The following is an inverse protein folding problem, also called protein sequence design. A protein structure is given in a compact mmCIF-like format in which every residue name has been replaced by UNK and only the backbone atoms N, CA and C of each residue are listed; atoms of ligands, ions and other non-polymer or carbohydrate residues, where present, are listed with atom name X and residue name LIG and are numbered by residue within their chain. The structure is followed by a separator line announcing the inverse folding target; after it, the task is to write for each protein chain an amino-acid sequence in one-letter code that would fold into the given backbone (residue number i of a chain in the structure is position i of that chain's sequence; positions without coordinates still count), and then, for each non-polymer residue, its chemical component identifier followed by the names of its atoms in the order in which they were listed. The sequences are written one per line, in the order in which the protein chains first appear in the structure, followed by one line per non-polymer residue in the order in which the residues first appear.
data_IF_184737119681
#
_entry.id   IF_184737119681
#
_cell.length_a   1.000
_cell.length_b   1.000
_cell.length_c   1.000
_cell.angle_alpha   90.00
_cell.angle_beta   90.00
_cell.angle_gamma   90.00
#
_symmetry.space_group_name_H-M   'P 1'
#
loop_
_entity.id
_entity.type
_entity.pdbx_description
1 polymer ?
#
# COMPACT_ATOMS: atom_id res chain seq x y z
N UNK A 1 -21.29 23.23 -13.24
CA UNK A 1 -19.97 23.41 -11.73
C UNK A 1 -20.62 23.19 -10.43
N UNK A 2 -20.91 21.95 -10.25
CA UNK A 2 -21.47 21.86 -8.93
C UNK A 2 -19.88 21.57 -7.90
N UNK A 3 -20.18 22.67 -6.96
CA UNK A 3 -19.43 22.57 -5.56
C UNK A 3 -19.42 21.30 -5.32
N UNK A 4 -18.89 20.14 -5.48
CA UNK A 4 -19.11 18.95 -4.14
C UNK A 4 -18.35 19.60 -2.94
N UNK A 5 -18.91 19.61 -1.82
CA UNK A 5 -18.00 19.78 -0.58
C UNK A 5 -17.90 18.09 -0.04
N UNK A 6 -16.62 18.06 0.93
CA UNK A 6 -16.32 17.16 1.09
C UNK A 6 -16.08 17.34 2.70
N UNK A 7 -17.15 15.98 3.16
CA UNK A 7 -17.33 15.98 4.86
C UNK A 7 -16.43 14.78 5.09
N UNK A 8 -15.80 15.00 6.10
CA UNK A 8 -14.93 13.89 7.50
C UNK A 8 -16.47 13.70 8.21
N UNK A 9 -16.59 12.51 8.03
CA UNK A 9 -17.75 11.79 9.45
C UNK A 9 -16.75 10.58 10.16
N UNK A 10 -17.48 10.82 11.33
CA UNK A 10 -17.58 9.62 12.70
C UNK A 10 -19.36 9.16 12.63
N UNK A 11 -19.27 8.12 12.22
CA UNK A 11 -20.47 7.33 12.61
C UNK A 11 -20.80 6.33 13.24
N UNK A 12 -21.64 5.60 13.87
CA UNK A 12 -22.03 4.50 14.64
C UNK A 12 -22.72 3.74 13.63
N UNK A 13 -21.84 2.34 13.29
CA UNK A 13 -22.81 1.14 12.29
C UNK A 13 -23.85 0.60 13.44
N UNK A 14 -24.69 -0.56 12.63
CA UNK A 14 -25.75 -0.84 13.75
C UNK A 14 -25.05 -2.35 14.78
N UNK A 15 -23.69 -2.42 14.88
CA UNK A 15 -23.15 -3.21 15.88
C UNK A 15 -22.33 -1.77 16.95
N UNK A 16 -23.08 -1.18 16.79
CA UNK A 16 -22.02 -0.01 18.04
C UNK A 16 -20.56 0.37 17.63
N UNK A 17 -20.35 0.25 16.56
CA UNK A 17 -18.83 -0.18 16.31
C UNK A 17 -18.27 1.38 15.40
N UNK A 18 -17.65 1.67 16.14
CA UNK A 18 -17.46 3.46 14.90
C UNK A 18 -16.55 3.22 14.00
N UNK A 19 -16.99 3.96 13.17
CA UNK A 19 -16.66 4.17 11.62
C UNK A 19 -16.71 5.59 11.31
N UNK A 20 -15.15 5.71 10.73
CA UNK A 20 -14.75 7.39 10.07
C UNK A 20 -14.32 6.79 8.79
N UNK A 21 -14.76 8.29 8.12
CA UNK A 21 -14.75 7.90 6.78
C UNK A 21 -14.94 9.68 5.69
N UNK A 22 -14.90 9.90 5.10
CA UNK A 22 -15.05 10.88 3.86
C UNK A 22 -15.77 10.88 3.37
N UNK A 23 -16.93 11.67 2.51
CA UNK A 23 -17.79 11.94 1.62
C UNK A 23 -18.31 12.84 0.39
N UNK A 24 -18.80 13.26 -0.50
CA UNK A 24 -19.03 13.69 -1.08
C UNK A 24 -20.46 14.48 -0.67
N UNK A 25 -21.35 15.89 -0.48
CA UNK A 25 -22.30 15.99 -0.81
C UNK A 25 -22.17 17.58 -0.77
N UNK A 26 -23.51 18.34 -0.86
CA UNK A 26 -23.80 19.23 -1.78
C UNK A 26 -23.96 20.50 0.15
N UNK A 27 -24.13 19.63 0.86
CA UNK A 27 -24.60 19.94 2.56
C UNK A 27 -24.10 19.29 3.66
N UNK A 28 -24.20 19.60 4.70
CA UNK A 28 -24.10 18.93 5.95
C UNK A 28 -25.38 18.22 5.99
N UNK A 29 -26.55 18.19 5.45
CA UNK A 29 -27.26 17.61 5.72
C UNK A 29 -27.45 16.76 4.81
N UNK A 30 -27.23 16.61 3.70
CA UNK A 30 -26.92 16.27 2.48
C UNK A 30 -25.81 14.96 2.95
N UNK A 31 -25.13 15.16 3.66
CA UNK A 31 -24.02 14.32 4.16
C UNK A 31 -24.57 13.55 4.93
N UNK A 32 -24.97 13.77 6.01
CA UNK A 32 -25.85 13.39 7.07
C UNK A 32 -27.28 12.24 6.27
N UNK A 33 -27.58 12.63 5.50
CA UNK A 33 -28.65 11.70 4.77
C UNK A 33 -28.12 10.93 4.32
N UNK A 34 -26.93 10.81 3.67
CA UNK A 34 -26.34 9.86 3.07
C UNK A 34 -25.96 8.68 4.21
N UNK A 35 -25.26 9.27 4.88
CA UNK A 35 -24.81 8.30 6.10
C UNK A 35 -25.80 7.80 6.86
N UNK A 36 -27.38 7.99 6.91
CA UNK A 36 -28.42 7.60 7.31
C UNK A 36 -28.68 6.40 6.52
N UNK A 37 -28.79 6.79 5.35
CA UNK A 37 -28.83 6.08 4.23
C UNK A 37 -28.37 4.51 3.97
N UNK A 38 -26.93 4.54 4.72
CA UNK A 38 -25.92 3.61 4.57
C UNK A 38 -26.12 2.72 5.85
N UNK A 39 -27.29 2.83 6.80
CA UNK A 39 -27.30 2.39 7.99
C UNK A 39 -26.51 3.04 9.05
N UNK A 40 -25.60 4.18 8.73
CA UNK A 40 -24.60 4.60 9.91
C UNK A 40 -25.45 5.77 10.62
N UNK A 41 -25.16 6.18 12.09
CA UNK A 41 -25.32 7.05 12.50
C UNK A 41 -24.32 7.83 13.25
N UNK A 42 -24.88 9.20 12.41
CA UNK A 42 -23.34 10.15 12.36
C UNK A 42 -23.28 10.81 13.63
N UNK A 43 -22.22 10.87 14.24
CA UNK A 43 -22.06 11.52 15.87
C UNK A 43 -21.36 12.58 15.46
N UNK A 44 -20.68 12.78 14.36
CA UNK A 44 -19.78 14.31 13.97
C UNK A 44 -19.78 13.92 12.30
N UNK A 45 -20.00 15.55 11.79
CA UNK A 45 -20.15 15.49 10.18
C UNK A 45 -18.78 17.03 10.46
N UNK A 46 -17.90 17.44 9.97
CA UNK A 46 -17.50 18.53 9.39
C UNK A 46 -16.97 18.49 7.94
N UNK A 47 -17.45 19.92 7.36
CA UNK A 47 -16.37 20.07 6.20
C UNK A 47 -15.13 20.06 6.40
N UNK A 48 -14.38 19.43 4.86
CA UNK A 48 -13.39 19.65 5.32
C UNK A 48 -12.69 19.64 4.28
N UNK A 49 -11.71 20.40 3.38
CA UNK A 49 -11.05 20.65 2.07
C UNK A 49 -11.05 19.40 1.90
N UNK A 50 -10.88 19.19 0.64
CA UNK A 50 -10.73 17.96 -0.57
C UNK A 50 -9.47 17.30 -0.27
N UNK A 51 -9.34 16.17 0.98
CA UNK A 51 -8.32 15.41 0.89
C UNK A 51 -7.84 14.69 -0.51
N UNK A 52 -7.79 15.75 -0.75
CA UNK A 52 -6.58 15.65 -2.49
C UNK A 52 -5.06 15.39 -1.75
N UNK A 53 -4.81 13.70 -1.38
CA UNK A 53 -3.65 13.76 -1.24
C UNK A 53 -3.30 14.09 0.40
N UNK A 54 -4.31 13.73 1.11
CA UNK A 54 -4.04 13.52 3.08
C UNK A 54 -5.05 12.78 3.11
N UNK A 55 -4.99 11.37 2.71
CA UNK A 55 -4.71 9.97 3.31
C UNK A 55 -3.33 10.72 3.73
N UNK A 56 -2.48 10.31 5.10
CA UNK A 56 -1.50 10.32 5.38
C UNK A 56 -0.42 9.45 4.31
N UNK A 57 0.57 10.37 3.59
CA UNK A 57 1.26 9.44 2.63
C UNK A 57 1.79 9.13 3.41
N UNK A 58 1.52 7.32 3.91
CA UNK A 58 2.14 6.36 5.01
C UNK A 58 3.26 6.15 3.88
N UNK A 59 4.60 6.62 3.69
CA UNK A 59 5.43 5.81 2.87
C UNK A 59 5.01 4.53 2.76
N UNK A 60 5.64 4.04 1.70
CA UNK A 60 5.74 2.33 1.58
C UNK A 60 6.92 1.88 2.24
N UNK A 61 6.44 1.42 3.45
CA UNK A 61 6.96 0.99 4.22
C UNK A 61 8.47 -0.60 3.54
N UNK A 62 9.85 -0.56 4.53
CA UNK A 62 9.80 -1.95 3.91
C UNK A 62 9.25 -3.50 4.60
N UNK A 63 8.27 -3.57 5.08
CA UNK A 63 7.60 -4.39 5.82
C UNK A 63 6.07 -4.44 4.12
N UNK A 64 5.72 -3.29 4.13
CA UNK A 64 5.05 -3.54 2.92
C UNK A 64 5.38 -3.90 1.79
N UNK A 65 6.93 -3.90 1.23
CA UNK A 65 7.72 -4.38 0.37
C UNK A 65 7.96 -5.50 0.27
N UNK A 66 8.16 -6.13 1.45
CA UNK A 66 8.21 -7.46 1.75
C UNK A 66 6.96 -8.85 1.96
N UNK A 67 5.78 -8.09 2.25
CA UNK A 67 4.62 -8.60 2.13
C UNK A 67 4.46 -8.54 0.72
N UNK A 68 4.41 -7.59 -0.30
CA UNK A 68 4.28 -7.48 -0.96
C UNK A 68 5.17 -8.60 -1.77
N UNK A 69 6.43 -8.16 -1.65
CA UNK A 69 7.23 -9.49 -2.12
C UNK A 69 6.57 -11.53 -2.12
N UNK A 70 6.57 -11.20 -1.32
CA UNK A 70 5.65 -12.92 -0.31
C UNK A 70 4.72 -13.00 -0.98
N UNK A 71 3.89 -12.38 -1.18
CA UNK A 71 2.65 -12.56 -2.23
C UNK A 71 3.13 -12.79 -3.28
N UNK A 72 3.52 -12.16 -4.24
CA UNK A 72 4.22 -12.11 -5.42
C UNK A 72 4.66 -13.59 -5.77
N UNK A 73 5.67 -13.56 -5.05
CA UNK A 73 6.21 -15.20 -4.55
C UNK A 73 5.62 -16.74 -4.75
N UNK A 74 4.34 -16.47 -3.96
CA UNK A 74 3.28 -17.31 -3.71
C UNK A 74 2.88 -17.50 -4.72
N UNK A 75 2.28 -16.61 -5.67
CA UNK A 75 1.46 -16.40 -6.49
C UNK A 75 2.19 -16.51 -7.84
N UNK A 76 3.26 -16.27 -7.95
CA UNK A 76 4.32 -17.20 -9.37
C UNK A 76 4.18 -18.14 -9.16
N UNK A 77 5.26 -18.55 -7.92
CA UNK A 77 5.46 -20.21 -8.40
C UNK A 77 3.77 -21.48 -8.32
N UNK A 78 2.80 -20.66 -7.87
CA UNK A 78 1.07 -21.43 -7.82
C UNK A 78 1.21 -21.25 -9.72
N UNK A 79 2.20 -20.59 -10.13
CA UNK A 79 2.21 -20.31 -11.90
C UNK A 79 0.52 -19.42 -12.20
N UNK A 80 0.81 -18.70 -11.14
CA UNK A 80 -0.41 -17.50 -11.80
C UNK A 80 0.25 -15.69 -12.44
N UNK A 81 -0.66 -15.96 -13.72
CA UNK A 81 -0.31 -14.80 -14.65
C UNK A 81 0.10 -13.77 -13.79
N UNK A 82 1.06 -12.86 -14.17
CA UNK A 82 1.46 -11.48 -13.37
C UNK A 82 0.34 -10.55 -13.18
N UNK A 83 -0.58 -10.37 -14.22
CA UNK A 83 -1.61 -9.54 -14.53
C UNK A 83 -3.01 -9.63 -13.50
N UNK A 84 -2.87 -11.42 -13.11
CA UNK A 84 -3.80 -11.77 -12.36
C UNK A 84 -3.77 -11.83 -10.74
N UNK A 85 -1.71 -11.84 -10.49
CA UNK A 85 -1.29 -11.65 -9.22
C UNK A 85 -1.52 -10.10 -8.58
N UNK A 86 -1.09 -9.87 -9.38
CA UNK A 86 -1.30 -8.06 -9.61
C UNK A 86 -2.44 -7.88 -8.38
N UNK A 87 -3.64 -8.17 -9.31
CA UNK A 87 -5.17 -7.81 -9.05
C UNK A 87 -5.30 -8.60 -7.83
N UNK A 88 -5.42 -9.93 -7.34
CA UNK A 88 -5.34 -10.46 -6.22
C UNK A 88 -4.61 -9.55 -4.88
N UNK A 89 -2.95 -9.58 -5.21
CA UNK A 89 -2.58 -8.39 -4.33
C UNK A 89 -3.07 -7.31 -4.06
N UNK A 90 -3.79 -6.69 -4.82
CA UNK A 90 -4.48 -5.51 -4.50
C UNK A 90 -5.52 -5.54 -4.00
N UNK A 91 -6.76 -6.82 -4.09
CA UNK A 91 -7.35 -7.13 -2.74
C UNK A 91 -7.03 -7.41 -1.53
N UNK A 92 -5.77 -7.81 -1.37
CA UNK A 92 -5.34 -8.18 0.16
C UNK A 92 -3.76 -7.23 0.87
N UNK A 93 -3.86 -5.70 -0.06
CA UNK A 93 -2.85 -5.12 0.55
C UNK A 93 -3.61 -4.20 1.50
N UNK A 94 -2.87 -4.28 2.50
CA UNK A 94 -3.50 -3.10 3.82
C UNK A 94 -3.44 -1.25 3.83
N UNK A 95 -1.94 -1.57 3.27
CA UNK A 95 -1.74 0.09 2.98
C UNK A 95 -1.67 0.16 1.49
N UNK A 96 -3.08 1.53 2.13
CA UNK A 96 -3.06 2.57 0.35
C UNK A 96 -2.15 2.71 -0.55
N UNK A 97 -1.16 3.65 0.23
CA UNK A 97 0.66 3.42 -0.51
C UNK A 97 0.64 2.45 -1.42
N UNK A 98 0.75 1.24 -0.93
CA UNK A 98 1.60 0.09 -1.25
C UNK A 98 0.09 -1.14 -2.70
N UNK A 99 -0.96 -0.48 -2.25
CA UNK A 99 -2.38 -0.49 -2.74
C UNK A 99 -2.47 -0.13 -4.39
N UNK A 100 -2.03 1.03 -3.83
CA UNK A 100 -2.11 2.61 -5.24
C UNK A 100 -1.10 2.01 -5.60
N UNK A 101 -0.01 1.82 -5.90
CA UNK A 101 1.30 0.62 -6.48
C UNK A 101 1.10 -0.11 -7.14
N UNK A 102 0.05 -0.87 -6.33
CA UNK A 102 -0.16 -2.25 -6.88
C UNK A 102 -0.79 -1.66 -8.30
N UNK A 103 -1.66 -1.15 -8.16
CA UNK A 103 -2.52 -0.41 -9.40
C UNK A 103 -2.24 0.02 -10.83
N UNK A 104 -1.08 0.79 -9.93
CA UNK A 104 -0.05 1.20 -11.45
C UNK A 104 0.72 0.20 -11.74
N UNK A 105 1.46 -0.91 -11.23
CA UNK A 105 1.85 -1.87 -11.72
C UNK A 105 1.37 -2.54 -13.00
N UNK A 106 -0.32 -3.00 -11.99
CA UNK A 106 -1.19 -3.84 -12.73
C UNK A 106 -1.79 -3.11 -14.36
N UNK A 107 -1.81 -1.84 -14.41
CA UNK A 107 -2.06 -0.90 -15.36
C UNK A 107 -1.23 -0.96 -15.87
N UNK A 108 0.39 -0.71 -15.86
CA UNK A 108 1.56 -1.08 -17.15
C UNK A 108 1.73 -2.20 -17.54
N UNK A 109 1.39 -3.26 -16.59
CA UNK A 109 1.42 -4.41 -17.13
C UNK A 109 0.28 -5.44 -18.52
N UNK A 110 -0.72 -4.33 -17.57
CA UNK A 110 -1.98 -4.59 -18.84
C UNK A 110 -1.89 -3.51 -20.32
N UNK A 111 -1.11 -2.72 -20.27
CA UNK A 111 -0.54 -1.82 -21.37
C UNK A 111 0.65 -2.24 -22.26
N UNK A 112 1.27 -3.93 -21.60
CA UNK A 112 1.85 -4.78 -22.26
C UNK A 112 3.91 -4.19 -22.00
N UNK A 113 3.72 -3.58 -20.54
CA UNK A 113 5.32 -3.52 -20.17
C UNK A 113 5.21 -4.33 -19.39
N UNK A 114 6.72 -5.11 -19.73
CA UNK A 114 6.89 -5.84 -18.30
C UNK A 114 7.09 -5.63 -16.79
N UNK A 115 6.72 -6.36 -15.74
CA UNK A 115 6.39 -6.48 -14.43
C UNK A 115 7.41 -5.39 -14.43
N UNK A 116 9.15 -5.37 -14.54
CA UNK A 116 10.72 -5.23 -14.05
C UNK A 116 10.48 -3.62 -14.83
N UNK A 117 9.69 -3.24 -16.05
CA UNK A 117 9.78 -2.07 -16.70
C UNK A 117 8.56 -1.46 -15.82
N UNK A 118 7.14 -1.58 -15.27
CA UNK A 118 6.25 -1.08 -14.59
C UNK A 118 7.39 -0.63 -13.37
N UNK A 119 8.20 -1.58 -12.85
CA UNK A 119 8.56 -1.19 -11.40
C UNK A 119 9.77 -0.26 -11.42
N UNK A 120 9.83 -0.36 -12.73
CA UNK A 120 11.69 1.07 -12.73
C UNK A 120 10.82 2.30 -12.49
N UNK A 121 9.92 2.35 -12.91
CA UNK A 121 9.38 3.94 -12.80
C UNK A 121 8.98 4.16 -11.22
N UNK A 122 9.27 3.58 -10.56
CA UNK A 122 8.75 3.33 -8.75
C UNK A 122 10.58 3.17 -8.54
N UNK A 123 11.41 4.02 -8.83
CA UNK A 123 12.82 3.91 -8.22
C UNK A 123 12.82 3.84 -7.10
N UNK A 124 11.90 5.23 -6.13
CA UNK A 124 11.51 5.07 -4.65
C UNK A 124 11.25 3.94 -3.80
N UNK A 125 11.03 3.21 -4.41
CA UNK A 125 10.05 2.07 -3.81
C UNK A 125 10.99 0.98 -4.41
N UNK A 126 11.25 0.50 -5.44
CA UNK A 126 11.79 -0.68 -5.75
C UNK A 126 13.66 -0.38 -6.11
N UNK A 127 14.50 -0.76 -5.66
CA UNK A 127 15.51 -0.48 -5.58
C UNK A 127 16.17 -1.05 -7.12
N UNK A 128 17.67 -0.29 -7.68
CA UNK A 128 18.04 -1.08 -8.76
C UNK A 128 18.08 -2.64 -9.00
N UNK A 129 18.87 -2.92 -8.07
CA UNK A 129 18.93 -4.40 -7.90
C UNK A 129 17.63 -5.14 -7.45
N UNK A 130 16.50 -4.82 -6.85
CA UNK A 130 15.45 -5.49 -7.16
C UNK A 130 14.86 -5.55 -9.11
N UNK A 131 15.01 -4.62 -8.97
CA UNK A 131 14.36 -4.59 -10.75
C UNK A 131 14.96 -5.37 -11.37
N UNK A 132 16.61 -5.63 -11.37
CA UNK A 132 17.27 -6.42 -11.90
C UNK A 132 17.36 -7.68 -11.81
N UNK A 133 17.15 -8.20 -10.86
CA UNK A 133 16.54 -9.39 -10.47
C UNK A 133 15.04 -9.87 -10.64
N UNK A 134 13.96 -8.82 -10.69
CA UNK A 134 12.78 -8.97 -11.47
C UNK A 134 13.30 -9.48 -13.00
N UNK A 135 13.79 -8.41 -13.61
CA UNK A 135 14.23 -8.28 -15.35
C UNK A 135 14.47 -9.88 -15.41
N UNK A 136 15.43 -10.05 -15.24
CA UNK A 136 16.40 -11.22 -15.23
C UNK A 136 15.48 -12.48 -14.70
N UNK A 137 14.36 -12.51 -13.99
CA UNK A 137 13.42 -13.87 -13.47
C UNK A 137 12.59 -13.84 -14.97
N UNK A 138 12.20 -12.29 -15.51
CA UNK A 138 11.17 -12.17 -16.81
C UNK A 138 11.74 -12.94 -17.74
N UNK A 139 12.96 -12.34 -18.31
CA UNK A 139 13.68 -12.54 -19.47
C UNK A 139 14.31 -14.25 -19.15
N UNK A 140 14.40 -15.19 -18.37
CA UNK A 140 14.80 -16.10 -17.94
C UNK A 140 13.33 -17.11 -17.86
N UNK A 141 12.34 -16.66 -17.91
CA UNK A 141 11.44 -17.47 -17.27
C UNK A 141 11.17 -17.91 -16.12
N UNK A 142 12.51 -17.59 -15.08
CA UNK A 142 12.80 -18.35 -14.17
C UNK A 142 12.47 -17.55 -12.56
N UNK A 143 11.49 -16.65 -12.79
CA UNK A 143 10.73 -15.53 -11.92
C UNK A 143 10.87 -16.20 -10.68
N UNK A 144 9.74 -17.21 -10.61
CA UNK A 144 9.61 -18.28 -9.57
C UNK A 144 10.93 -18.89 -8.83
N UNK A 145 12.16 -18.99 -9.47
CA UNK A 145 13.24 -19.10 -8.54
C UNK A 145 14.25 -17.85 -7.78
N UNK A 146 13.88 -16.75 -8.53
CA UNK A 146 14.78 -15.63 -8.14
C UNK A 146 13.82 -15.13 -7.00
N UNK A 147 12.92 -14.88 -6.84
CA UNK A 147 11.84 -14.09 -6.13
C UNK A 147 11.80 -15.02 -4.41
N UNK A 148 12.00 -15.92 -4.15
CA UNK A 148 12.67 -16.55 -2.67
C UNK A 148 13.96 -15.69 -2.29
N UNK A 149 14.63 -15.77 -3.20
CA UNK A 149 15.89 -15.16 -3.23
C UNK A 149 16.34 -13.40 -2.44
N UNK A 150 14.92 -12.84 -3.28
CA UNK A 150 14.30 -11.64 -3.19
C UNK A 150 14.12 -11.79 -1.93
N UNK A 151 13.40 -12.28 -1.07
CA UNK A 151 12.30 -12.43 0.01
C UNK A 151 13.48 -12.02 0.75
N UNK A 152 14.30 -13.49 1.25
CA UNK A 152 15.59 -13.50 2.13
C UNK A 152 16.37 -12.68 2.02
N UNK A 153 16.61 -11.94 1.14
CA UNK A 153 17.48 -10.76 0.65
C UNK A 153 16.83 -9.48 1.93
N UNK A 154 15.48 -9.37 1.21
CA UNK A 154 15.19 -7.83 1.99
C UNK A 154 14.73 -8.58 3.52
N UNK A 155 14.19 -9.44 3.99
CA UNK A 155 14.23 -9.90 5.26
C UNK A 155 15.54 -9.93 6.31
N UNK A 156 16.54 -10.14 5.11
CA UNK A 156 17.75 -10.06 6.26
C UNK A 156 18.59 -8.69 6.32
N UNK A 157 18.16 -7.88 5.24
CA UNK A 157 18.23 -6.15 5.37
C UNK A 157 17.47 -5.39 6.23
N UNK A 158 16.27 -5.83 6.55
CA UNK A 158 15.69 -5.93 7.53
C UNK A 158 16.20 -5.71 9.30
N UNK A 159 16.40 -7.10 9.02
CA UNK A 159 17.23 -7.54 10.90
C UNK A 159 18.39 -6.77 10.92
N UNK A 160 19.40 -6.55 10.02
CA UNK A 160 20.64 -5.39 9.86
C UNK A 160 20.03 -4.47 10.40
N UNK A 161 19.42 -3.78 9.82
CA UNK A 161 18.78 -2.32 9.84
C UNK A 161 18.30 -2.11 11.49
N UNK A 162 17.61 -3.04 12.15
CA UNK A 162 16.87 -2.94 13.44
C UNK A 162 17.67 -3.32 14.53
N UNK A 163 19.11 -4.43 14.23
CA UNK A 163 19.97 -4.29 14.90
C UNK A 163 21.23 -3.01 15.26
N UNK A 164 21.23 -2.49 14.08
CA UNK A 164 22.33 -1.58 14.11
C UNK A 164 21.57 0.13 14.86
N UNK A 165 20.53 0.02 14.65
CA UNK A 165 19.54 0.96 15.59
C UNK A 165 19.40 0.43 16.88
N UNK A 166 19.52 -0.77 17.57
CA UNK A 166 19.51 -1.15 18.60
C UNK A 166 20.82 -1.19 19.19
N UNK A 167 21.78 -1.56 18.77
CA UNK A 167 23.50 -0.96 19.20
C UNK A 167 23.53 0.66 19.44
N UNK A 168 22.86 1.72 18.67
CA UNK A 168 23.24 2.66 18.55
C UNK A 168 22.50 4.03 19.83
N UNK A 169 21.50 2.66 20.63
CA UNK A 169 20.31 3.37 21.42
C UNK A 169 21.52 3.48 22.87
N UNK A 170 22.29 2.11 22.86
CA UNK A 170 23.10 1.75 24.14
C UNK A 170 24.32 2.75 24.54
N UNK A 171 24.98 3.48 23.65
CA UNK A 171 26.37 4.43 23.65
C UNK A 171 25.25 5.93 24.17
N UNK A 172 24.28 6.34 23.74
CA UNK A 172 23.22 7.24 23.57
C UNK A 172 22.72 7.41 25.13
N UNK A 173 22.18 6.39 25.74
CA UNK A 173 22.11 6.54 27.18
C UNK A 173 23.07 6.68 28.04
N UNK A 174 23.82 6.29 27.25
CA UNK A 174 25.45 6.08 28.81
C UNK A 174 26.04 7.64 28.96
N UNK A 175 25.78 8.63 27.90
CA UNK A 175 26.12 9.78 27.80
C UNK A 175 25.55 11.11 28.10
N UNK A 176 24.41 10.00 28.55
CA UNK A 176 23.21 11.32 29.01
C UNK A 176 23.17 11.14 30.82
N UNK A 177 23.88 10.49 31.33
CA UNK A 177 24.03 10.00 32.74
C UNK A 177 25.45 10.71 33.34
#
# INVERSE_FOLDING_TARGET
NMNALYFKYQAFDTEGKVQTGQLNAESEREAIRILQGKNLTPVKVKETKPAFGRGRNKKISHADILDFTNGLCTLVDARVPIDKALRLLDGVTESSAMRELVLNLLRDVKEGKSLAQAMETHSHVFSRMYVNIVRAGEEGGILHELLPDLTDFLETSAKTRQAVISAMIYPVVLLVT
#
